data_IF_749907763912
#
_entry.id   IF_749907763912
#
_cell.length_a   1.000
_cell.length_b   1.000
_cell.length_c   1.000
_cell.angle_alpha   90.00
_cell.angle_beta   90.00
_cell.angle_gamma   90.00
#
_symmetry.space_group_name_H-M   'P 1'
#
loop_
_entity.id
_entity.type
_entity.pdbx_description
1 polymer ?
#
# COMPACT_ATOMS: atom_id res chain seq x y z
N UNK A 1 -25.04 -38.26 -2.00
CA UNK A 1 -24.83 -36.94 -0.85
C UNK A 1 -23.34 -36.45 -1.20
N UNK A 2 -22.35 -36.95 -2.32
CA UNK A 2 -21.13 -36.17 -1.78
C UNK A 2 -21.08 -35.19 -2.68
N UNK A 3 -22.04 -34.90 -3.76
CA UNK A 3 -21.97 -33.90 -4.82
C UNK A 3 -22.95 -32.40 -4.18
N UNK A 4 -23.54 -32.60 -2.97
CA UNK A 4 -23.94 -31.34 -2.38
C UNK A 4 -23.15 -31.21 -1.58
N UNK A 5 -22.57 -31.81 -0.86
CA UNK A 5 -21.05 -31.60 0.17
C UNK A 5 -19.72 -30.57 -0.65
N UNK A 6 -19.36 -31.12 -1.53
CA UNK A 6 -18.66 -30.49 -2.50
C UNK A 6 -18.68 -29.31 -2.68
N UNK A 7 -20.47 -28.95 -3.41
CA UNK A 7 -21.00 -27.74 -3.86
C UNK A 7 -20.86 -27.14 -2.68
N UNK A 8 -21.71 -27.31 -1.52
CA UNK A 8 -21.40 -26.52 -0.38
C UNK A 8 -20.13 -26.00 -0.15
N UNK A 9 -19.24 -26.82 -0.06
CA UNK A 9 -17.70 -26.72 0.41
C UNK A 9 -17.13 -25.20 -0.69
N UNK A 10 -17.53 -25.67 -2.22
CA UNK A 10 -17.01 -24.93 -3.09
C UNK A 10 -17.54 -23.31 -3.15
N UNK A 11 -18.38 -23.32 -2.86
CA UNK A 11 -19.35 -21.98 -2.50
C UNK A 11 -19.28 -21.29 -1.05
N UNK A 12 -19.00 -21.68 -0.28
CA UNK A 12 -17.88 -21.32 1.18
C UNK A 12 -16.42 -20.33 1.04
N UNK A 13 -15.89 -21.38 -0.12
CA UNK A 13 -14.50 -21.17 -0.38
C UNK A 13 -14.74 -19.83 -1.20
N UNK A 14 -15.48 -19.84 -2.19
CA UNK A 14 -15.70 -18.72 -2.77
C UNK A 14 -15.99 -17.26 -2.29
N UNK A 15 -17.12 -17.79 -1.23
CA UNK A 15 -17.35 -16.35 -0.63
C UNK A 15 -16.43 -15.67 0.50
N UNK A 16 -15.49 -16.68 0.97
CA UNK A 16 -14.63 -16.22 2.00
C UNK A 16 -13.55 -15.35 0.85
N UNK A 17 -12.87 -15.84 -0.35
CA UNK A 17 -12.39 -15.41 -1.20
C UNK A 17 -12.94 -13.66 -1.48
N UNK A 18 -13.86 -13.70 -2.24
CA UNK A 18 -14.74 -12.83 -2.26
C UNK A 18 -14.89 -11.47 -1.00
N UNK A 19 -15.37 -11.72 0.49
CA UNK A 19 -14.92 -11.48 1.05
C UNK A 19 -13.52 -10.90 2.02
N UNK A 20 -12.24 -12.04 1.70
CA UNK A 20 -10.91 -11.24 1.52
C UNK A 20 -10.53 -10.01 0.38
N UNK A 21 -10.68 -10.23 -0.44
CA UNK A 21 -10.81 -9.47 -1.88
C UNK A 21 -11.51 -7.77 -0.96
N UNK A 22 -12.42 -7.68 -0.82
CA UNK A 22 -13.37 -6.47 -0.83
C UNK A 22 -12.67 -5.72 0.70
N UNK A 23 -12.43 -6.99 2.15
CA UNK A 23 -11.59 -6.68 2.87
C UNK A 23 -10.51 -6.14 2.79
N UNK A 24 -9.55 -6.53 1.45
CA UNK A 24 -8.12 -6.00 1.21
C UNK A 24 -8.32 -4.48 0.36
N UNK A 25 -9.28 -4.78 -0.32
CA UNK A 25 -9.09 -3.77 -1.61
C UNK A 25 -9.88 -2.25 -1.63
N UNK A 26 -11.04 -2.40 -0.75
CA UNK A 26 -11.59 -1.02 -0.26
C UNK A 26 -10.76 -0.33 0.78
N UNK A 27 -10.70 -0.72 1.71
CA UNK A 27 -9.71 -0.04 2.83
C UNK A 27 -8.09 0.19 2.57
N UNK A 28 -7.63 -0.58 1.03
CA UNK A 28 -6.42 -0.14 0.28
C UNK A 28 -6.36 1.48 -0.20
N UNK A 29 -7.47 1.72 -0.51
CA UNK A 29 -7.86 2.81 -1.92
C UNK A 29 -7.78 4.24 -0.10
N UNK A 30 -8.30 3.56 0.73
CA UNK A 30 -8.38 4.72 1.93
C UNK A 30 -6.96 5.37 2.50
N UNK A 31 -6.23 3.84 3.03
CA UNK A 31 -5.20 4.10 4.04
C UNK A 31 -4.29 4.26 2.69
N UNK A 32 -3.95 4.15 1.42
CA UNK A 32 -3.18 4.89 0.63
C UNK A 32 -3.14 6.26 0.32
N UNK A 33 -4.59 6.58 0.15
CA UNK A 33 -4.72 8.02 0.19
C UNK A 33 -4.07 9.12 0.71
N UNK A 34 -4.52 8.86 2.20
CA UNK A 34 -3.59 9.55 3.07
C UNK A 34 -2.03 9.69 3.67
N UNK A 35 -1.49 8.90 2.64
CA UNK A 35 0.08 8.36 2.82
C UNK A 35 0.54 9.22 1.18
N UNK A 36 -0.03 8.98 0.08
CA UNK A 36 0.14 9.88 -0.89
C UNK A 36 0.27 11.34 -0.49
N UNK A 37 -1.30 11.58 0.23
CA UNK A 37 -1.21 13.19 0.70
C UNK A 37 0.01 14.07 1.48
N UNK A 38 0.30 13.01 2.20
CA UNK A 38 1.17 13.31 3.22
C UNK A 38 3.14 13.46 2.37
N UNK A 39 3.32 12.42 1.62
CA UNK A 39 3.73 12.28 1.05
C UNK A 39 4.47 13.76 -0.07
N UNK A 40 3.14 14.05 -0.67
CA UNK A 40 3.25 15.33 -1.78
C UNK A 40 3.69 16.78 -1.03
N UNK A 41 2.69 16.53 0.87
CA UNK A 41 2.69 17.94 1.92
C UNK A 41 4.37 18.16 1.52
N UNK A 42 5.42 16.77 1.70
CA UNK A 42 6.70 16.95 2.23
C UNK A 42 7.59 17.14 0.90
N UNK A 43 7.01 16.76 -0.35
CA UNK A 43 7.70 17.26 -1.31
C UNK A 43 7.83 18.92 -1.77
N UNK A 44 6.59 19.08 -1.94
CA UNK A 44 6.04 20.46 -1.92
C UNK A 44 6.85 21.75 -0.79
N UNK A 45 7.02 20.53 -0.11
CA UNK A 45 7.78 21.57 1.52
C UNK A 45 9.36 21.56 1.01
N UNK A 46 9.87 20.22 0.26
CA UNK A 46 11.02 20.27 0.14
C UNK A 46 11.73 21.57 -0.89
N UNK A 47 10.46 21.19 -1.87
CA UNK A 47 10.96 22.06 -3.39
C UNK A 47 10.66 23.74 -2.62
N UNK A 48 9.96 24.13 -1.87
CA UNK A 48 9.68 25.54 -1.15
C UNK A 48 11.17 25.72 -0.48
N UNK A 49 12.10 25.23 0.35
CA UNK A 49 12.81 25.09 0.94
C UNK A 49 11.91 25.60 2.30
N UNK A 50 10.93 25.03 2.35
CA UNK A 50 10.19 25.79 3.44
C UNK A 50 11.05 25.35 5.60
N UNK A 51 10.65 25.79 6.15
CA UNK A 51 11.57 25.60 7.41
C UNK A 51 10.54 24.13 8.20
N UNK A 52 9.25 23.62 7.55
CA UNK A 52 8.77 22.73 8.74
C UNK A 52 9.23 21.76 7.30
N UNK A 53 10.18 21.45 6.35
CA UNK A 53 10.34 20.27 5.82
C UNK A 53 10.65 19.52 6.70
N UNK A 54 11.15 18.94 7.53
CA UNK A 54 11.98 18.33 8.59
C UNK A 54 10.62 17.12 8.88
N UNK A 55 9.57 18.21 9.62
CA UNK A 55 8.65 17.60 10.16
C UNK A 55 7.47 16.81 9.26
N UNK A 56 7.41 17.07 7.86
CA UNK A 56 6.60 16.73 6.98
C UNK A 56 7.34 15.71 6.10
N UNK A 57 8.66 15.92 6.62
CA UNK A 57 9.52 14.43 5.98
C UNK A 57 8.82 13.37 6.91
N UNK A 58 9.30 13.80 7.90
CA UNK A 58 9.23 12.60 9.19
C UNK A 58 7.69 12.08 9.18
N UNK A 59 6.72 12.96 9.18
CA UNK A 59 5.27 12.93 8.98
C UNK A 59 4.80 11.71 7.78
N UNK A 60 5.47 12.24 7.05
CA UNK A 60 5.20 11.42 5.53
C UNK A 60 5.57 9.95 5.67
N UNK A 61 6.78 10.21 5.67
CA UNK A 61 7.74 9.13 6.09
C UNK A 61 7.11 8.02 7.27
N UNK A 62 6.56 8.43 8.45
CA UNK A 62 5.59 7.34 9.25
C UNK A 62 4.44 7.13 8.91
N UNK A 63 3.53 8.09 8.46
CA UNK A 63 2.41 7.45 7.37
C UNK A 63 2.56 6.54 6.25
N UNK A 64 3.76 6.22 5.63
CA UNK A 64 3.64 5.55 4.95
C UNK A 64 4.32 4.24 5.31
N UNK A 65 4.86 4.30 6.33
CA UNK A 65 4.99 2.84 7.22
C UNK A 65 3.69 2.67 7.83
N UNK A 66 2.74 3.54 7.99
CA UNK A 66 1.69 3.03 9.26
C UNK A 66 0.43 2.61 7.88
N UNK A 67 0.70 3.01 6.80
CA UNK A 67 -0.07 2.43 5.46
C UNK A 67 0.67 0.94 5.10
N UNK A 68 1.93 0.87 5.60
CA UNK A 68 2.38 -0.23 4.69
C UNK A 68 2.23 -1.78 6.14
N UNK A 69 2.26 -1.08 7.19
CA UNK A 69 1.48 -2.31 8.32
C UNK A 69 0.69 -2.44 8.12
N UNK A 70 -0.63 -1.21 8.11
CA UNK A 70 -2.20 -1.54 8.01
C UNK A 70 -1.96 -3.04 6.94
N UNK A 71 -1.74 -2.44 5.89
CA UNK A 71 -1.74 -3.21 4.58
C UNK A 71 -1.34 -5.02 4.45
N UNK A 72 -0.15 -4.91 5.31
CA UNK A 72 0.37 -6.67 5.89
C UNK A 72 -0.39 -6.84 6.87
N UNK A 73 -0.62 -6.58 7.51
CA UNK A 73 -1.51 -7.16 8.57
C UNK A 73 -2.99 -7.46 7.83
N UNK A 74 -3.67 -6.97 6.98
CA UNK A 74 -4.69 -7.50 6.43
C UNK A 74 -4.71 -8.52 5.38
N UNK A 75 -3.30 -8.48 4.55
CA UNK A 75 -2.61 -9.58 3.89
C UNK A 75 -2.32 -11.08 4.81
N UNK A 76 -1.88 -10.54 5.64
CA UNK A 76 -2.17 -11.52 6.91
C UNK A 76 -3.00 -12.45 7.66
N UNK A 77 -3.97 -11.38 7.74
CA UNK A 77 -5.15 -11.65 7.76
C UNK A 77 -6.49 -12.55 7.21
N UNK A 78 -6.04 -12.24 6.04
CA UNK A 78 -6.50 -12.82 4.78
C UNK A 78 -5.81 -14.12 4.40
N UNK A 79 -4.64 -14.39 4.82
CA UNK A 79 -4.19 -15.68 4.25
C UNK A 79 -4.60 -16.45 2.90
N UNK A 80 -4.68 -17.42 2.64
CA UNK A 80 -5.38 -18.46 1.93
C UNK A 80 -6.33 -18.04 1.09
N UNK A 81 -7.38 -16.94 2.01
CA UNK A 81 -8.52 -16.66 1.36
C UNK A 81 -8.35 -15.48 0.41
N UNK A 82 -7.28 -15.16 0.15
CA UNK A 82 -6.83 -13.88 -0.80
C UNK A 82 -6.54 -14.34 -2.03
N UNK A 83 -6.66 -14.05 -3.36
CA UNK A 83 -5.93 -15.02 -4.19
C UNK A 83 -4.23 -14.55 -4.16
N UNK A 84 -3.16 -15.42 -5.13
CA UNK A 84 -1.99 -14.83 -4.50
C UNK A 84 -1.63 -13.49 -5.27
N UNK A 85 -1.89 -13.47 -6.27
CA UNK A 85 -1.01 -12.87 -7.50
C UNK A 85 -2.03 -11.76 -6.60
N UNK A 86 -2.72 -10.93 -6.24
CA UNK A 86 -3.52 -10.09 -4.84
C UNK A 86 -2.22 -9.51 -4.13
N UNK A 87 -2.00 -11.08 -3.20
CA UNK A 87 -1.13 -10.97 -2.01
C UNK A 87 -0.32 -10.74 -2.65
N UNK A 88 0.68 -10.78 -3.23
CA UNK A 88 1.81 -10.53 -3.71
C UNK A 88 2.07 -9.28 -4.46
N UNK A 89 1.05 -8.55 -4.87
CA UNK A 89 1.33 -6.72 -5.12
C UNK A 89 1.02 -6.09 -3.96
N UNK A 90 0.01 -6.61 -3.24
CA UNK A 90 -0.57 -5.82 -1.80
C UNK A 90 0.95 -5.73 -0.47
N UNK A 91 2.35 -7.22 -1.17
CA UNK A 91 3.18 -6.97 -0.34
C UNK A 91 4.26 -6.02 -1.19
N UNK A 92 4.41 -5.97 -2.32
CA UNK A 92 5.11 -5.19 -3.30
C UNK A 92 4.87 -3.80 -2.82
N UNK A 93 3.42 -3.40 -2.66
CA UNK A 93 2.97 -2.27 -2.23
C UNK A 93 3.81 -1.76 -0.57
N UNK A 94 3.71 -2.93 -0.32
CA UNK A 94 4.18 -2.50 1.38
C UNK A 94 5.27 -2.31 1.18
N UNK A 95 6.16 -3.52 0.63
CA UNK A 95 8.11 -2.98 0.24
C UNK A 95 8.31 -2.16 0.05
N UNK A 96 7.17 -1.34 -1.48
CA UNK A 96 7.95 -0.12 -2.03
C UNK A 96 7.78 1.21 -0.91
N UNK A 97 6.15 0.96 -0.73
CA UNK A 97 6.21 1.88 0.78
C UNK A 97 7.16 2.45 2.04
N UNK A 98 7.83 1.19 2.28
CA UNK A 98 8.39 0.90 3.23
C UNK A 98 10.05 2.10 2.91
N UNK A 99 10.05 1.49 1.18
CA UNK A 99 11.72 1.70 1.03
C UNK A 99 11.46 3.10 0.21
N UNK A 100 9.94 3.76 -0.03
CA UNK A 100 10.44 5.37 0.03
C UNK A 100 10.12 6.54 1.92
N UNK A 101 9.38 5.42 2.57
CA UNK A 101 9.47 6.15 3.61
C UNK A 101 10.88 6.10 4.21
N UNK A 102 12.02 5.27 3.91
CA UNK A 102 13.37 5.46 4.13
C UNK A 102 13.79 6.12 3.17
N UNK A 103 13.40 6.22 2.04
CA UNK A 103 14.55 7.26 1.35
C UNK A 103 14.33 8.66 1.78
N UNK A 104 12.93 8.89 1.79
CA UNK A 104 12.25 10.21 2.28
C UNK A 104 13.51 10.80 3.69
N UNK A 105 12.91 9.96 4.88
CA UNK A 105 13.74 10.14 5.72
C UNK A 105 16.13 10.47 5.61
N UNK A 106 15.94 9.85 4.57
CA UNK A 106 17.68 10.80 4.26
C UNK A 106 17.90 11.84 3.24
N UNK A 107 16.36 12.79 3.25
CA UNK A 107 16.23 13.77 2.44
C UNK A 107 16.50 15.25 3.36
N UNK A 108 17.49 15.65 3.02
CA UNK A 108 17.63 17.02 3.70
C UNK A 108 17.54 18.59 2.27
N UNK A 109 17.53 19.40 2.51
CA UNK A 109 18.07 20.52 1.42
C UNK A 109 18.74 20.51 0.44
N UNK A 110 19.80 19.25 0.47
CA UNK A 110 20.99 19.38 -0.07
C UNK A 110 21.15 18.33 -0.96
N UNK A 111 20.14 17.02 -0.55
CA UNK A 111 20.23 15.63 -0.62
C UNK A 111 19.75 15.37 -2.09
N UNK A 112 20.85 14.93 -3.02
CA UNK A 112 20.39 14.17 -4.12
C UNK A 112 18.69 13.78 -4.11
N UNK A 113 17.73 14.40 -5.17
CA UNK A 113 16.25 13.62 -4.90
C UNK A 113 16.34 12.39 -5.90
N UNK A 114 17.72 11.56 -6.93
CA UNK A 114 17.62 10.51 -7.42
C UNK A 114 16.91 9.11 -6.88
N UNK A 115 17.15 8.89 -5.66
CA UNK A 115 16.93 7.79 -5.37
C UNK A 115 15.36 7.98 -4.39
N UNK A 116 15.10 9.13 -4.20
CA UNK A 116 13.39 9.63 -3.70
C UNK A 116 12.94 9.45 -4.86
N UNK A 117 12.84 9.96 -5.80
CA UNK A 117 12.79 9.80 -6.95
C UNK A 117 11.92 8.33 -7.96
N UNK A 118 12.77 7.61 -7.81
CA UNK A 118 13.33 6.02 -8.18
C UNK A 118 12.29 5.48 -7.07
N UNK A 119 12.13 5.52 -6.02
CA UNK A 119 11.33 4.93 -5.21
C UNK A 119 9.70 5.57 -4.39
N UNK A 120 9.75 6.89 -5.40
CA UNK A 120 8.03 7.46 -5.75
C UNK A 120 7.58 6.49 -6.74
N UNK A 121 8.55 6.41 -7.87
CA UNK A 121 7.93 5.98 -8.89
C UNK A 121 7.70 4.60 -8.19
N UNK A 122 8.66 3.68 -8.26
CA UNK A 122 8.13 2.25 -7.58
C UNK A 122 6.65 1.84 -6.55
N UNK A 123 6.27 2.80 -5.09
CA UNK A 123 5.07 3.12 -4.63
C UNK A 123 3.69 3.35 -5.63
N UNK A 124 4.29 4.53 -6.83
CA UNK A 124 3.44 4.92 -7.76
C UNK A 124 2.92 3.67 -8.28
N UNK A 125 4.23 2.61 -9.28
CA UNK A 125 3.51 1.79 -9.66
C UNK A 125 3.10 0.58 -9.45
N UNK A 126 3.83 0.08 -7.83
CA UNK A 126 2.66 -0.60 -7.19
C UNK A 126 1.23 -0.39 -6.50
N UNK A 127 0.78 0.68 -6.00
CA UNK A 127 -0.30 1.19 -5.75
C UNK A 127 -1.05 0.81 -7.31
N UNK A 128 -0.57 1.31 -8.40
CA UNK A 128 -1.75 1.24 -9.76
C UNK A 128 -1.79 -0.44 -9.73
N UNK A 129 -0.72 -1.38 -9.56
CA UNK A 129 -0.96 -2.60 -9.84
C UNK A 129 -2.25 -3.30 -8.80
N UNK A 130 -2.23 -3.01 -7.46
CA UNK A 130 -2.82 -3.08 -6.58
C UNK A 130 -4.41 -2.48 -6.94
N UNK A 131 -4.34 -1.13 -7.57
CA UNK A 131 -6.07 -0.78 -8.25
C UNK A 131 -6.65 -1.22 -9.71
N UNK A 132 -5.50 -1.86 -10.04
CA UNK A 132 -6.02 -2.87 -11.02
C UNK A 132 -6.54 -4.13 -11.03
N UNK A 133 -6.01 -4.80 -9.76
CA UNK A 133 -6.20 -6.15 -9.84
C UNK A 133 -7.56 -6.05 -8.86
N UNK A 134 -7.68 -5.23 -8.13
CA UNK A 134 -8.56 -4.75 -6.94
C UNK A 134 -10.05 -4.60 -8.26
N UNK A 135 -11.08 -5.37 -7.76
CA UNK A 135 -12.30 -4.89 -8.42
C UNK A 135 -12.89 -3.27 -8.70
N UNK A 136 -13.48 -2.85 -9.35
CA UNK A 136 -14.00 -1.52 -9.63
C UNK A 136 -15.01 -1.27 -8.67
N UNK A 137 -15.31 0.06 -8.46
CA UNK A 137 -16.01 0.40 -7.58
C UNK A 137 -17.26 0.24 -8.18
#
# INVERSE_FOLDING_TARGET
MAASSAAATSSKKAAAQTKAVADNCTPFRDTTGAAVTKYNDFVDAHDANAPDQDAKRDSAAQTLEDAARTVEGRVTAAGDALPPDLAQKLTEYVNAARGLAGESRKMTYTAPVGTLNDASKRVNDALNAVRTACPAR
#
